data_IF_018373730165
#
_entry.id   IF_018373730165
#
_cell.length_a   1.000
_cell.length_b   1.000
_cell.length_c   1.000
_cell.angle_alpha   90.00
_cell.angle_beta   90.00
_cell.angle_gamma   90.00
#
_symmetry.space_group_name_H-M   'P 1'
#
loop_
_entity.id
_entity.type
_entity.pdbx_description
1 polymer ?
#
# COMPACT_ATOMS: atom_id res chain seq x y z
N UNK A 1 -52.60 42.58 18.93
CA UNK A 1 -51.96 43.16 17.42
C UNK A 1 -51.32 41.75 16.93
N UNK A 2 -52.28 40.73 16.74
CA UNK A 2 -51.54 39.67 15.86
C UNK A 2 -53.05 39.23 15.55
N UNK A 3 -54.03 39.15 14.30
CA UNK A 3 -55.03 38.56 13.61
C UNK A 3 -54.94 39.05 12.27
N UNK A 4 -54.23 38.23 11.71
CA UNK A 4 -54.19 38.22 10.17
C UNK A 4 -53.28 36.69 9.34
N UNK A 5 -52.96 35.34 9.93
CA UNK A 5 -51.97 34.63 9.43
C UNK A 5 -52.85 33.10 9.43
N UNK A 6 -54.13 33.61 8.69
CA UNK A 6 -54.50 32.11 8.93
C UNK A 6 -55.20 31.21 7.61
N UNK A 7 -55.02 32.56 6.46
CA UNK A 7 -55.87 31.54 5.25
C UNK A 7 -54.68 31.67 4.31
N UNK A 8 -53.65 30.69 4.32
CA UNK A 8 -53.07 30.41 3.38
C UNK A 8 -52.17 28.76 3.55
N UNK A 9 -53.18 27.96 4.15
CA UNK A 9 -53.15 26.16 4.33
C UNK A 9 -53.97 25.88 2.66
N UNK A 10 -53.36 26.15 1.79
CA UNK A 10 -53.64 25.63 0.55
C UNK A 10 -53.57 24.18 0.27
N UNK A 11 -54.67 23.33 -0.01
CA UNK A 11 -54.62 22.16 0.27
C UNK A 11 -53.79 21.47 -1.07
N UNK A 12 -53.11 20.82 -0.69
CA UNK A 12 -51.68 20.55 -2.07
C UNK A 12 -52.41 19.70 -2.75
N UNK A 13 -53.65 18.62 -2.54
CA UNK A 13 -54.40 17.93 -3.41
C UNK A 13 -54.78 19.07 -4.50
N UNK A 14 -55.37 19.63 -4.25
CA UNK A 14 -55.98 20.70 -5.19
C UNK A 14 -55.60 21.29 -5.83
N UNK A 15 -54.09 21.68 -5.88
CA UNK A 15 -52.72 22.58 -6.72
C UNK A 15 -52.49 21.08 -7.52
N UNK A 16 -52.66 20.05 -7.03
CA UNK A 16 -52.27 19.07 -7.93
C UNK A 16 -53.34 18.94 -8.97
N UNK A 17 -54.65 18.56 -9.04
CA UNK A 17 -55.89 18.33 -9.63
C UNK A 17 -56.02 19.05 -11.01
N UNK A 18 -55.08 20.25 -10.04
CA UNK A 18 -55.40 22.02 -11.71
C UNK A 18 -54.12 22.29 -12.51
N UNK A 19 -53.18 21.05 -12.13
CA UNK A 19 -52.28 20.91 -12.87
C UNK A 19 -52.31 20.64 -14.87
N UNK A 20 -51.81 21.18 -15.51
CA UNK A 20 -51.39 20.41 -17.29
C UNK A 20 -50.99 18.68 -16.87
N UNK A 21 -51.37 18.08 -17.64
CA UNK A 21 -51.04 16.78 -17.62
C UNK A 21 -49.20 16.32 -17.70
N UNK A 22 -48.81 16.83 -18.93
CA UNK A 22 -47.46 17.23 -19.03
C UNK A 22 -47.11 17.93 -17.65
N UNK A 23 -47.39 18.73 -16.58
CA UNK A 23 -46.33 18.97 -15.86
C UNK A 23 -46.79 18.04 -15.20
N UNK A 24 -48.06 17.11 -14.27
CA UNK A 24 -48.05 15.74 -13.38
C UNK A 24 -46.51 14.73 -14.40
N UNK A 25 -46.86 14.41 -15.36
CA UNK A 25 -45.55 13.96 -15.47
C UNK A 25 -44.35 14.00 -15.88
N UNK A 26 -43.89 15.70 -15.89
CA UNK A 26 -42.46 16.29 -15.41
C UNK A 26 -42.47 15.95 -13.80
N UNK A 27 -43.11 16.43 -13.05
CA UNK A 27 -43.34 16.20 -11.68
C UNK A 27 -43.19 14.78 -11.47
N UNK A 28 -43.51 14.00 -11.85
CA UNK A 28 -43.28 11.89 -11.83
C UNK A 28 -41.80 12.17 -12.33
N UNK A 29 -41.16 12.40 -13.17
CA UNK A 29 -39.94 12.08 -13.95
C UNK A 29 -39.03 12.49 -12.93
N UNK A 30 -39.13 14.25 -12.12
CA UNK A 30 -38.60 15.07 -11.81
C UNK A 30 -38.26 13.87 -10.26
N UNK A 31 -39.46 13.67 -9.34
CA UNK A 31 -39.38 13.09 -8.31
C UNK A 31 -38.51 11.73 -8.65
N UNK A 32 -38.46 10.82 -9.27
CA UNK A 32 -38.08 9.68 -9.88
C UNK A 32 -36.04 10.00 -10.07
N UNK A 33 -36.29 11.08 -10.88
CA UNK A 33 -34.59 11.32 -11.06
C UNK A 33 -33.79 11.80 -9.88
N UNK A 34 -34.86 12.59 -8.84
CA UNK A 34 -34.16 12.46 -7.52
C UNK A 34 -33.45 11.77 -6.72
N UNK A 35 -34.65 10.54 -6.63
CA UNK A 35 -34.33 9.25 -6.04
C UNK A 35 -33.48 8.10 -6.52
N UNK A 36 -33.39 8.56 -7.98
CA UNK A 36 -32.40 7.82 -8.62
C UNK A 36 -30.97 8.06 -8.40
N UNK A 37 -30.76 9.99 -8.73
CA UNK A 37 -29.89 10.81 -8.43
C UNK A 37 -29.02 9.98 -7.02
N UNK A 38 -30.06 9.72 -5.74
CA UNK A 38 -29.38 9.72 -4.48
C UNK A 38 -29.54 7.97 -4.25
N UNK A 39 -30.12 7.24 -4.96
CA UNK A 39 -29.22 5.75 -4.91
C UNK A 39 -27.78 5.83 -5.69
N UNK A 40 -27.44 6.01 -6.80
CA UNK A 40 -25.96 6.12 -7.08
C UNK A 40 -25.55 7.44 -6.07
N UNK A 41 -25.31 8.18 -6.10
CA UNK A 41 -24.81 9.16 -4.74
C UNK A 41 -24.49 7.91 -3.65
N UNK A 42 -25.51 7.38 -3.01
CA UNK A 42 -25.20 6.20 -2.23
C UNK A 42 -23.77 5.04 -2.47
N UNK A 43 -24.25 4.44 -3.71
CA UNK A 43 -23.68 3.86 -4.09
C UNK A 43 -22.49 4.11 -4.33
N UNK A 44 -22.14 5.03 -4.80
CA UNK A 44 -20.65 5.95 -4.96
C UNK A 44 -19.86 6.29 -3.87
N UNK A 45 -20.73 6.39 -2.56
CA UNK A 45 -20.00 6.77 -1.22
C UNK A 45 -19.58 5.56 -0.66
N UNK A 46 -20.28 4.68 -1.02
CA UNK A 46 -19.80 3.21 -0.17
C UNK A 46 -18.46 2.15 -0.67
N UNK A 47 -18.27 3.00 -2.45
CA UNK A 47 -17.26 2.25 -2.79
C UNK A 47 -16.54 3.46 -2.81
N UNK A 48 -15.75 4.43 -2.53
CA UNK A 48 -15.44 4.95 -1.73
C UNK A 48 -15.33 4.88 -0.40
N UNK A 49 -15.78 4.17 0.09
CA UNK A 49 -15.25 4.13 1.67
C UNK A 49 -15.10 2.93 2.22
N UNK A 50 -15.43 1.63 0.96
CA UNK A 50 -14.73 0.21 0.70
C UNK A 50 -12.78 0.73 0.17
N UNK A 51 -12.78 0.79 -0.90
CA UNK A 51 -11.46 1.62 -1.26
C UNK A 51 -10.67 2.24 -0.39
N UNK A 52 -11.34 3.27 0.30
CA UNK A 52 -10.16 3.90 1.55
C UNK A 52 -9.95 2.77 2.73
N UNK A 53 -10.78 1.83 3.21
CA UNK A 53 -10.54 0.70 4.13
C UNK A 53 -9.78 -0.44 3.20
N UNK A 54 -9.62 -0.82 1.87
CA UNK A 54 -8.97 -1.88 1.27
C UNK A 54 -7.35 -1.47 1.18
N UNK A 55 -7.47 0.20 0.91
CA UNK A 55 -6.35 0.75 1.03
C UNK A 55 -5.42 0.81 2.12
N UNK A 56 -6.41 1.07 3.42
CA UNK A 56 -5.88 1.02 4.83
C UNK A 56 -4.85 -0.19 5.26
N UNK A 57 -6.26 -1.39 4.64
CA UNK A 57 -5.69 -2.75 5.13
C UNK A 57 -4.22 -3.23 4.26
N UNK A 58 -4.19 -2.55 2.93
CA UNK A 58 -2.77 -2.65 2.12
C UNK A 58 -1.85 -2.34 2.83
N UNK A 59 -2.10 -1.10 2.98
CA UNK A 59 -1.27 -0.22 3.41
C UNK A 59 -0.12 -1.07 4.84
N UNK A 60 -0.81 -1.00 6.05
CA UNK A 60 -0.87 -1.90 7.13
C UNK A 60 -0.15 -3.20 6.92
N UNK A 61 -0.32 -3.75 6.01
CA UNK A 61 0.07 -5.44 5.70
C UNK A 61 1.69 -4.93 4.69
N UNK A 62 1.78 -3.55 3.85
CA UNK A 62 2.76 -3.52 3.40
C UNK A 62 3.51 -2.77 4.26
N UNK A 63 3.68 -2.26 5.30
CA UNK A 63 4.24 -2.06 6.43
C UNK A 63 4.59 -2.54 7.32
N UNK A 64 4.02 -3.43 8.25
CA UNK A 64 4.41 -4.78 8.67
C UNK A 64 5.32 -5.86 7.81
N UNK A 65 5.25 -6.23 6.04
CA UNK A 65 6.14 -6.87 5.80
C UNK A 65 7.23 -5.89 5.49
N UNK A 66 7.65 -4.96 4.83
CA UNK A 66 8.90 -4.04 4.91
C UNK A 66 9.31 -4.26 6.75
N UNK A 67 8.49 -4.13 8.03
CA UNK A 67 8.83 -4.21 9.43
C UNK A 67 9.70 -5.79 9.47
N UNK A 68 9.24 -6.60 9.08
CA UNK A 68 9.26 -8.17 9.83
C UNK A 68 10.51 -8.32 8.58
N UNK A 69 11.04 -7.97 7.70
CA UNK A 69 12.18 -8.47 6.67
C UNK A 69 13.31 -7.73 7.00
N UNK A 70 12.72 -6.26 7.58
CA UNK A 70 14.28 -5.53 8.26
C UNK A 70 14.20 -5.99 9.48
N UNK A 71 13.52 -6.20 10.38
CA UNK A 71 13.72 -7.39 11.57
C UNK A 71 14.87 -8.60 11.72
N UNK A 72 14.03 -9.56 11.03
CA UNK A 72 14.78 -10.76 10.09
C UNK A 72 16.29 -10.28 10.08
N UNK A 73 16.68 -9.49 9.27
CA UNK A 73 17.82 -9.34 8.22
C UNK A 73 18.75 -8.40 9.76
N UNK A 74 18.22 -7.64 10.56
CA UNK A 74 19.00 -7.12 11.33
C UNK A 74 19.63 -7.95 12.59
N UNK A 75 18.25 -9.11 12.68
CA UNK A 75 18.88 -10.09 13.54
C UNK A 75 19.40 -11.05 13.47
N UNK A 76 19.75 -11.21 12.22
CA UNK A 76 20.73 -11.99 11.20
C UNK A 76 22.45 -11.39 11.30
N UNK A 77 22.07 -10.68 11.27
CA UNK A 77 23.32 -9.52 11.21
C UNK A 77 23.91 -9.44 12.68
N UNK A 78 23.41 -9.44 13.63
CA UNK A 78 23.12 -9.28 15.06
C UNK A 78 23.65 -10.78 15.54
N UNK A 79 22.92 -11.19 15.75
CA UNK A 79 23.72 -13.03 15.90
C UNK A 79 24.77 -13.76 14.96
N UNK A 80 24.68 -13.06 14.05
CA UNK A 80 25.44 -14.44 13.34
C UNK A 80 25.87 -15.60 13.09
N UNK A 81 24.68 -16.39 13.29
CA UNK A 81 24.10 -17.75 13.37
C UNK A 81 25.16 -18.29 12.29
N UNK A 82 25.34 -19.79 12.49
CA UNK A 82 26.04 -20.59 11.32
C UNK A 82 25.26 -21.82 11.15
N UNK A 83 25.90 -22.24 9.72
CA UNK A 83 25.68 -23.71 9.50
C UNK A 83 23.95 -23.50 9.15
N UNK A 84 23.29 -24.99 9.31
CA UNK A 84 21.80 -25.17 9.60
C UNK A 84 21.04 -23.94 10.05
N UNK A 85 21.22 -22.99 11.01
CA UNK A 85 20.63 -22.21 11.64
C UNK A 85 20.29 -20.72 10.42
N UNK A 86 21.99 -20.72 9.94
CA UNK A 86 22.21 -19.33 8.81
C UNK A 86 21.30 -19.67 7.89
N UNK A 87 21.33 -21.37 7.11
CA UNK A 87 20.03 -21.40 5.77
C UNK A 87 18.94 -21.08 6.41
N UNK A 88 18.56 -21.67 7.74
CA UNK A 88 16.33 -21.85 8.02
C UNK A 88 16.32 -19.88 8.01
N UNK A 89 17.52 -19.03 8.79
CA UNK A 89 17.11 -17.42 8.57
C UNK A 89 17.17 -16.61 7.68
N UNK A 90 18.32 -17.48 6.30
CA UNK A 90 18.13 -16.86 5.24
C UNK A 90 17.02 -16.79 4.39
N UNK A 91 16.72 -18.49 4.26
CA UNK A 91 15.18 -18.80 3.86
C UNK A 91 14.02 -17.88 4.74
N UNK A 92 14.53 -17.52 5.65
CA UNK A 92 12.52 -17.14 6.32
C UNK A 92 13.05 -15.69 6.27
N UNK A 93 14.13 -14.91 5.70
CA UNK A 93 14.48 -13.70 5.33
C UNK A 93 13.49 -13.36 3.52
N UNK A 94 14.05 -14.45 2.83
CA UNK A 94 13.93 -14.71 1.54
C UNK A 94 12.57 -14.64 1.47
N UNK A 95 11.61 -15.77 2.32
CA UNK A 95 10.40 -15.97 2.17
C UNK A 95 9.53 -14.14 2.61
N UNK A 96 9.98 -13.48 3.67
CA UNK A 96 9.15 -12.37 3.97
C UNK A 96 9.64 -11.60 2.83
N UNK A 97 10.44 -11.33 2.00
CA UNK A 97 11.14 -10.22 0.88
C UNK A 97 9.93 -10.36 -0.44
N UNK A 98 9.87 -11.76 -0.82
CA UNK A 98 8.69 -12.06 -1.58
C UNK A 98 7.11 -12.07 -0.74
N UNK A 99 6.96 -12.09 0.33
CA UNK A 99 5.82 -11.67 0.97
C UNK A 99 5.71 -10.30 0.50
N UNK A 100 6.65 -9.40 1.03
CA UNK A 100 6.54 -7.78 0.54
C UNK A 100 6.16 -7.36 -0.66
N UNK A 101 6.85 -8.04 -1.78
CA UNK A 101 6.83 -7.69 -3.26
C UNK A 101 5.58 -8.59 -3.52
N UNK A 102 4.88 -9.33 -3.10
CA UNK A 102 3.39 -10.28 -3.93
C UNK A 102 2.50 -8.92 -2.93
N UNK A 103 2.73 -8.07 -1.96
CA UNK A 103 1.76 -7.26 -1.37
C UNK A 103 1.83 -5.85 -2.33
N UNK A 104 3.25 -5.25 -2.54
CA UNK A 104 3.28 -3.83 -3.57
C UNK A 104 3.10 -4.64 -4.81
N UNK A 105 2.60 -5.70 -5.71
CA UNK A 105 2.24 -6.45 -6.60
C UNK A 105 0.85 -6.22 -7.13
N UNK A 106 0.20 -7.00 -5.65
CA UNK A 106 -1.09 -7.19 -5.22
C UNK A 106 -1.86 -5.71 -5.63
N UNK A 107 -1.15 -4.92 -3.99
CA UNK A 107 -1.59 -3.48 -4.74
C UNK A 107 -1.88 -2.99 -5.64
N UNK A 108 -0.81 -3.17 -6.39
CA UNK A 108 -0.93 -2.12 -8.40
C UNK A 108 -1.98 -3.42 -8.87
N UNK A 109 -2.05 -4.26 -8.51
CA UNK A 109 -2.52 -5.17 -9.66
C UNK A 109 -4.17 -5.22 -9.35
N UNK A 110 -4.73 -5.25 -7.79
CA UNK A 110 -6.09 -5.36 -7.63
C UNK A 110 -6.82 -4.32 -6.86
N UNK A 111 -5.89 -3.68 -6.37
CA UNK A 111 -6.68 -2.46 -5.73
C UNK A 111 -6.26 -1.12 -6.44
N UNK A 112 -5.27 -0.41 -6.57
CA UNK A 112 -4.93 0.60 -7.48
C UNK A 112 -3.76 0.51 -8.21
N UNK A 113 -4.12 0.56 -9.51
CA UNK A 113 -2.97 0.90 -10.60
C UNK A 113 -2.07 2.48 -10.35
N UNK A 114 -2.40 3.04 -10.19
CA UNK A 114 -1.36 4.13 -9.73
C UNK A 114 -0.25 3.69 -8.41
N UNK A 115 -0.46 2.48 -8.01
CA UNK A 115 0.76 2.00 -6.88
C UNK A 115 1.66 1.22 -7.85
N UNK A 116 2.88 1.94 -7.40
CA UNK A 116 3.61 1.64 -8.38
C UNK A 116 4.56 0.33 -8.08
N UNK A 117 4.65 -0.83 -8.66
CA UNK A 117 5.47 -2.37 -8.54
C UNK A 117 6.70 -1.95 -8.33
N UNK A 118 7.29 -2.27 -7.49
CA UNK A 118 9.33 -2.53 -7.50
C UNK A 118 9.35 -3.69 -7.55
N UNK A 119 10.83 -3.72 -7.91
CA UNK A 119 11.48 -5.05 -8.13
C UNK A 119 12.51 -5.26 -6.91
N UNK A 120 12.88 -4.34 -6.20
CA UNK A 120 13.90 -4.39 -5.25
C UNK A 120 13.95 -5.35 -3.98
N UNK A 121 12.59 -5.69 -3.76
CA UNK A 121 12.60 -7.32 -2.90
C UNK A 121 13.07 -8.55 -3.59
N UNK A 122 12.58 -8.39 -4.84
CA UNK A 122 13.17 -9.57 -5.70
C UNK A 122 14.54 -9.54 -6.12
N UNK A 123 15.30 -8.54 -6.07
CA UNK A 123 16.35 -8.11 -6.67
C UNK A 123 17.49 -8.44 -4.77
N UNK A 124 16.51 -7.83 -3.92
CA UNK A 124 17.47 -8.34 -2.67
C UNK A 124 17.31 -9.86 -2.47
N UNK A 125 16.52 -10.71 -2.91
CA UNK A 125 16.35 -12.10 -2.92
C UNK A 125 17.40 -12.93 -3.44
N UNK A 126 17.32 -11.78 -4.82
CA UNK A 126 18.49 -12.58 -5.67
C UNK A 126 19.99 -12.61 -4.89
N UNK A 127 20.05 -11.81 -4.43
CA UNK A 127 21.51 -11.73 -3.47
C UNK A 127 21.70 -12.56 -2.51
N UNK A 128 20.41 -12.83 -1.91
CA UNK A 128 20.96 -14.00 -0.81
C UNK A 128 21.14 -15.58 -1.48
N UNK A 129 20.11 -15.73 -2.52
CA UNK A 129 21.00 -17.00 -3.70
C UNK A 129 22.10 -16.68 -4.25
N UNK A 130 22.58 -15.45 -4.53
CA UNK A 130 23.66 -15.58 -5.22
C UNK A 130 23.63 -15.19 -6.63
N UNK A 131 23.80 -14.22 -8.05
CA UNK A 131 23.70 -13.40 -8.85
C UNK A 131 24.94 -12.94 -9.73
N UNK A 132 24.86 -13.14 -10.76
CA UNK A 132 25.74 -12.43 -11.93
C UNK A 132 24.97 -11.56 -12.32
N UNK A 133 25.90 -10.11 -12.39
CA UNK A 133 25.38 -9.16 -12.31
C UNK A 133 25.98 -9.15 -13.69
N UNK A 134 25.94 -8.78 -14.97
CA UNK A 134 26.57 -8.81 -16.54
C UNK A 134 26.92 -7.70 -16.75
N UNK A 135 28.43 -8.09 -16.32
CA UNK A 135 29.39 -7.25 -16.83
C UNK A 135 30.21 -6.28 -15.38
N UNK A 136 29.42 -6.28 -14.32
CA UNK A 136 29.68 -5.64 -13.29
C UNK A 136 30.79 -6.88 -11.87
N UNK A 137 29.81 -7.74 -11.63
CA UNK A 137 30.25 -8.54 -10.36
C UNK A 137 29.47 -10.41 -10.74
N UNK A 138 30.34 -11.56 -10.17
CA UNK A 138 29.67 -11.93 -9.74
C UNK A 138 29.82 -12.49 -8.11
N UNK A 139 28.41 -12.86 -7.53
CA UNK A 139 28.26 -12.63 -5.92
C UNK A 139 28.11 -13.85 -5.69
N UNK A 140 28.04 -14.56 -4.54
CA UNK A 140 28.15 -16.13 -4.27
C UNK A 140 26.81 -16.31 -3.61
N UNK A 141 26.37 -17.05 -2.86
CA UNK A 141 24.84 -16.59 -2.44
C UNK A 141 25.67 -16.78 -0.80
N UNK A 142 24.62 -15.88 -0.11
CA UNK A 142 24.81 -15.43 0.85
C UNK A 142 25.22 -16.75 1.84
N UNK A 143 26.65 -16.93 2.52
CA UNK A 143 26.62 -18.00 3.24
C UNK A 143 27.21 -19.06 3.00
N UNK A 144 27.90 -19.32 1.85
CA UNK A 144 28.04 -20.30 0.71
C UNK A 144 29.17 -21.52 1.71
N UNK A 145 29.80 -20.71 2.86
CA UNK A 145 30.72 -21.23 3.52
C UNK A 145 30.13 -21.62 5.01
N UNK A 146 29.08 -21.37 4.99
CA UNK A 146 28.09 -21.44 6.62
C UNK A 146 28.34 -20.64 7.91
N UNK A 147 29.46 -19.48 7.14
CA UNK A 147 29.15 -18.33 8.33
C UNK A 147 28.60 -17.00 7.31
N UNK A 148 28.58 -15.58 7.84
CA UNK A 148 28.58 -14.33 7.30
C UNK A 148 29.80 -13.92 7.31
N UNK A 149 30.26 -13.52 6.16
CA UNK A 149 31.49 -12.57 5.85
C UNK A 149 30.80 -11.45 5.81
N UNK A 150 32.27 -10.33 5.55
CA UNK A 150 32.38 -8.92 5.73
C UNK A 150 31.57 -8.27 4.88
N UNK A 151 31.95 -8.55 4.07
CA UNK A 151 30.66 -7.92 2.65
C UNK A 151 29.25 -8.77 2.47
N UNK A 152 28.68 -9.92 2.72
CA UNK A 152 27.61 -10.05 2.77
C UNK A 152 26.99 -9.40 3.73
N UNK A 153 27.68 -9.30 5.07
CA UNK A 153 27.43 -8.41 6.12
C UNK A 153 26.97 -7.05 5.57
N UNK A 154 27.87 -6.23 4.63
CA UNK A 154 27.66 -4.87 4.01
C UNK A 154 26.81 -4.72 3.25
N UNK A 155 26.45 -5.76 2.43
CA UNK A 155 25.11 -6.34 1.63
C UNK A 155 23.63 -6.06 2.50
N UNK A 156 23.36 -6.98 3.51
CA UNK A 156 22.32 -7.18 4.16
C UNK A 156 22.41 -5.64 5.01
N UNK A 157 22.79 -5.11 5.30
CA UNK A 157 23.20 -3.44 6.20
C UNK A 157 22.66 -2.62 4.81
N UNK A 158 22.73 -2.88 3.83
CA UNK A 158 22.25 -1.68 2.57
C UNK A 158 21.22 -2.11 2.47
N UNK A 159 20.59 -3.56 1.97
CA UNK A 159 19.27 -4.06 1.83
C UNK A 159 18.61 -3.33 3.10
N UNK A 160 18.84 -3.69 4.62
CA UNK A 160 17.97 -3.37 5.64
C UNK A 160 18.16 -2.12 5.65
N UNK A 161 18.97 -0.99 5.10
CA UNK A 161 19.24 0.96 5.10
C UNK A 161 18.25 1.06 4.54
N UNK A 162 17.82 0.25 3.35
CA UNK A 162 17.02 1.11 2.44
C UNK A 162 15.56 0.98 2.88
N UNK A 163 15.12 -0.45 3.85
CA UNK A 163 14.00 -0.94 4.25
C UNK A 163 13.51 -0.06 4.95
N UNK A 164 14.55 0.34 6.49
CA UNK A 164 14.81 1.38 7.21
C UNK A 164 14.29 2.52 7.19
N UNK A 165 14.78 3.03 5.84
CA UNK A 165 14.46 4.20 5.42
C UNK A 165 12.73 4.45 4.88
N UNK A 166 12.38 3.43 4.39
CA UNK A 166 10.88 3.00 3.97
C UNK A 166 9.74 3.09 4.88
N UNK A 167 10.05 1.92 5.97
CA UNK A 167 9.29 1.72 7.01
C UNK A 167 9.66 3.60 8.19
N UNK A 168 10.33 3.74 8.16
CA UNK A 168 10.56 5.25 8.69
C UNK A 168 9.42 6.55 8.64
N UNK A 169 9.88 6.24 7.06
CA UNK A 169 8.73 6.98 5.97
C UNK A 169 7.47 7.00 5.74
N UNK A 170 6.87 5.64 6.25
CA UNK A 170 5.36 5.31 6.42
C UNK A 170 4.97 5.26 7.85
N UNK A 171 5.71 5.46 8.74
CA UNK A 171 5.89 5.74 10.10
C UNK A 171 4.90 6.66 10.66
N UNK A 172 3.69 7.00 11.83
CA UNK A 172 3.42 7.43 12.37
C UNK A 172 3.58 7.20 13.67
N UNK A 173 4.11 8.25 14.28
CA UNK A 173 4.34 8.50 16.26
C UNK A 173 2.95 8.82 16.76
N UNK A 174 1.79 8.87 15.97
CA UNK A 174 0.32 8.87 16.72
C UNK A 174 -0.35 7.62 16.74
N UNK A 175 0.49 6.54 16.24
CA UNK A 175 -0.35 5.27 15.72
C UNK A 175 0.15 4.19 16.35
N UNK A 176 2.22 4.78 16.46
CA UNK A 176 3.03 3.83 16.86
C UNK A 176 3.27 2.65 15.84
N UNK A 177 2.17 3.09 14.55
CA UNK A 177 2.51 1.91 13.38
C UNK A 177 2.60 2.68 12.19
N UNK A 178 2.32 2.41 11.07
CA UNK A 178 1.75 3.32 9.88
C UNK A 178 0.64 4.22 9.71
N UNK A 179 1.63 5.40 8.97
CA UNK A 179 0.49 6.42 8.88
C UNK A 179 -0.82 6.22 8.20
N UNK A 180 -1.77 5.90 8.81
CA UNK A 180 -3.27 5.25 7.88
C UNK A 180 -3.64 6.59 7.15
N UNK A 181 -2.94 7.85 7.06
CA UNK A 181 -3.66 9.04 6.58
C UNK A 181 -2.61 9.26 5.19
N UNK A 182 -1.68 8.33 5.17
CA UNK A 182 -0.55 7.98 3.71
C UNK A 182 -1.07 8.05 2.60
N UNK A 183 -1.38 8.71 1.43
CA UNK A 183 -2.10 8.62 0.50
C UNK A 183 -0.86 8.10 -0.36
N UNK A 184 -1.52 7.40 -1.39
CA UNK A 184 -1.01 6.67 -2.70
C UNK A 184 0.49 7.34 -3.54
N UNK A 185 -0.16 8.73 -3.69
CA UNK A 185 1.02 9.75 -4.10
C UNK A 185 1.96 9.74 -3.36
N UNK A 186 1.91 9.45 -1.88
CA UNK A 186 2.68 9.33 -0.87
C UNK A 186 4.02 9.00 -0.56
N UNK A 187 3.00 7.27 -0.75
CA UNK A 187 3.79 5.73 -0.54
C UNK A 187 4.72 6.19 -1.90
N UNK A 188 4.18 6.22 -3.13
CA UNK A 188 4.94 5.97 -4.50
C UNK A 188 6.18 6.76 -4.41
N UNK A 189 6.13 7.78 -3.88
CA UNK A 189 7.31 8.77 -3.39
C UNK A 189 8.41 7.65 -2.68
N UNK A 190 8.06 7.54 -1.37
CA UNK A 190 8.48 6.45 -0.47
C UNK A 190 8.88 5.40 -1.54
N UNK A 191 8.36 4.60 -2.21
CA UNK A 191 8.77 3.25 -2.67
C UNK A 191 9.90 3.90 -3.59
N UNK A 192 9.90 5.28 -4.97
CA UNK A 192 10.85 5.27 -5.47
C UNK A 192 12.05 5.98 -4.85
N UNK A 193 12.06 6.62 -3.69
CA UNK A 193 13.00 6.84 -3.12
C UNK A 193 13.69 6.06 -2.27
N UNK A 194 13.54 4.72 -2.04
CA UNK A 194 14.21 4.13 -0.71
C UNK A 194 14.14 2.54 -1.42
N UNK A 195 12.72 2.11 -2.18
CA UNK A 195 12.52 0.24 -2.96
C UNK A 195 12.58 0.42 -3.83
N UNK A 196 12.81 1.88 -4.52
CA UNK A 196 12.79 1.52 -6.24
C UNK A 196 14.01 1.22 -6.94
N UNK A 197 15.08 0.32 -6.15
CA UNK A 197 16.65 0.63 -6.41
C UNK A 197 16.71 -0.70 -7.84
N UNK A 198 17.36 -1.12 -8.68
CA UNK A 198 17.62 -1.67 -9.35
C UNK A 198 18.94 -2.54 -8.64
N UNK A 199 19.42 -3.66 -9.21
CA UNK A 199 20.22 -4.64 -8.96
C UNK A 199 21.69 -3.83 -8.48
N UNK A 200 22.00 -3.31 -10.04
CA UNK A 200 23.33 -2.46 -10.03
C UNK A 200 23.23 -1.38 -8.41
N UNK A 201 22.50 -0.54 -8.46
CA UNK A 201 22.80 0.23 -7.69
C UNK A 201 22.63 -0.18 -6.07
N UNK A 202 22.25 -1.17 -5.87
CA UNK A 202 22.08 -1.86 -4.27
C UNK A 202 23.51 -2.53 -4.28
N UNK A 203 24.12 -2.82 -5.15
CA UNK A 203 25.31 -3.43 -5.40
C UNK A 203 26.61 -2.49 -5.00
N UNK A 204 26.11 -1.28 -5.87
CA UNK A 204 27.22 -0.14 -5.81
C UNK A 204 27.08 0.70 -4.29
N UNK A 205 26.02 1.03 -3.90
CA UNK A 205 25.62 1.15 -2.65
C UNK A 205 26.37 0.22 -1.50
N UNK A 206 26.03 -1.01 -1.60
CA UNK A 206 26.89 -1.69 -0.88
C UNK A 206 28.82 -1.54 -1.26
N UNK A 207 29.26 -1.34 -2.10
CA UNK A 207 30.75 -1.94 -2.60
C UNK A 207 31.18 -0.48 -2.75
#
# INVERSE_FOLDING_TARGET
MFRGLKNLQKNPVAIYERMSKDRKIMIVIIGFLVVFSGIITFLNYQDKQEEERQYEVFLNHFYFSVDDSLGRIQHLIEEKPQNEELDKRIQSIRDELLQANTIIRNGSSFLNSEIIPTQFFRYSVYFLEGIDIKGTAKISPIAEDGALDDKEIKLLKTIAGYLAKAKQEMYSPKTGQENPELTIKELNQIIRKNIDKDIDKIYEDAF
#
